data_IF_204838681043
#
_entry.id   IF_204838681043
#
_cell.length_a   1.000
_cell.length_b   1.000
_cell.length_c   1.000
_cell.angle_alpha   90.00
_cell.angle_beta   90.00
_cell.angle_gamma   90.00
#
_symmetry.space_group_name_H-M   'P 1'
#
loop_
_entity.id
_entity.type
_entity.pdbx_description
1 polymer ?
#
# COMPACT_ATOMS: atom_id res chain seq x y z
N UNK A 1 -12.16 -20.56 10.75
CA UNK A 1 -11.90 -19.00 10.91
C UNK A 1 -10.30 -18.93 9.96
N UNK A 2 -10.64 -17.51 8.64
CA UNK A 2 -9.71 -17.55 7.30
C UNK A 2 -9.78 -15.87 7.32
N UNK A 3 -9.08 -15.50 8.66
CA UNK A 3 -8.21 -14.09 8.61
C UNK A 3 -6.42 -13.97 8.90
N UNK A 4 -6.39 -15.46 8.95
CA UNK A 4 -4.62 -16.08 9.31
C UNK A 4 -3.56 -16.08 8.50
N UNK A 5 -3.89 -15.15 7.34
CA UNK A 5 -2.38 -15.31 6.30
C UNK A 5 -2.36 -13.69 5.71
N UNK A 6 -1.77 -13.31 6.83
CA UNK A 6 -1.10 -11.98 6.01
C UNK A 6 0.20 -12.00 5.49
N UNK A 7 0.65 -13.48 5.21
CA UNK A 7 1.30 -13.85 3.73
C UNK A 7 1.06 -14.04 3.03
N UNK A 8 -0.33 -14.42 2.42
CA UNK A 8 -1.03 -14.59 1.48
C UNK A 8 -1.10 -13.09 1.11
N UNK A 9 -1.38 -12.27 1.78
CA UNK A 9 -1.82 -11.24 1.22
C UNK A 9 -0.85 -10.35 0.73
N UNK A 10 0.39 -10.20 1.61
CA UNK A 10 1.83 -9.83 1.51
C UNK A 10 2.29 -10.58 0.05
N UNK A 11 1.72 -11.76 0.02
CA UNK A 11 2.26 -12.28 -1.56
C UNK A 11 1.22 -11.47 -2.40
N UNK A 12 -0.22 -11.81 -2.77
CA UNK A 12 -0.58 -10.75 -3.78
C UNK A 12 -0.12 -9.44 -3.47
N UNK A 13 0.08 -8.51 -2.63
CA UNK A 13 0.26 -7.43 -2.91
C UNK A 13 1.81 -7.38 -3.99
N UNK A 14 2.87 -8.45 -3.84
CA UNK A 14 4.18 -8.65 -4.54
C UNK A 14 3.53 -8.59 -6.15
N UNK A 15 2.33 -9.40 -6.59
CA UNK A 15 1.95 -9.58 -7.38
C UNK A 15 0.90 -8.75 -8.22
N UNK A 16 0.64 -7.95 -7.41
CA UNK A 16 -0.45 -6.69 -8.01
C UNK A 16 1.22 -5.31 -8.29
N UNK A 17 2.13 -5.61 -7.30
CA UNK A 17 3.17 -4.66 -7.80
C UNK A 17 4.04 -5.05 -9.28
N UNK A 18 3.88 -6.24 -9.50
CA UNK A 18 4.23 -6.43 -10.75
C UNK A 18 3.20 -5.91 -12.07
N UNK A 19 1.93 -6.50 -11.68
CA UNK A 19 0.52 -6.07 -12.38
C UNK A 19 0.95 -4.60 -13.21
N UNK A 20 1.21 -3.90 -11.39
CA UNK A 20 1.39 -1.93 -11.61
C UNK A 20 2.16 -1.81 -12.64
N UNK A 21 3.13 -2.30 -12.59
CA UNK A 21 4.48 -2.36 -13.66
C UNK A 21 4.33 -2.34 -14.98
N UNK A 22 3.07 -3.40 -15.32
CA UNK A 22 3.11 -3.73 -16.70
C UNK A 22 1.94 -2.99 -17.41
N UNK A 23 1.06 -2.29 -16.12
CA UNK A 23 -0.37 -1.26 -16.74
C UNK A 23 0.93 -0.33 -16.98
N UNK A 24 1.86 0.00 -16.29
CA UNK A 24 2.50 1.44 -16.45
C UNK A 24 3.37 1.37 -17.65
N UNK A 25 3.83 -0.05 -18.03
CA UNK A 25 4.55 -0.25 -19.35
C UNK A 25 3.50 0.47 -20.53
N UNK A 26 2.46 -0.31 -20.04
CA UNK A 26 1.03 -0.22 -21.49
C UNK A 26 0.48 1.10 -21.47
N UNK A 27 1.10 2.00 -20.37
CA UNK A 27 -0.07 3.51 -20.39
C UNK A 27 -1.10 3.47 -19.89
N UNK A 28 -1.85 2.24 -19.16
CA UNK A 28 -2.87 2.09 -18.50
C UNK A 28 -2.98 2.82 -16.85
N UNK A 29 -1.55 2.99 -16.53
CA UNK A 29 -1.84 3.14 -15.23
C UNK A 29 -0.18 5.01 -15.43
N UNK A 30 -0.83 5.71 -14.36
CA UNK A 30 -0.03 7.08 -14.11
C UNK A 30 0.99 6.99 -13.34
N UNK A 31 2.16 7.66 -13.70
CA UNK A 31 2.97 7.29 -12.36
C UNK A 31 3.15 7.98 -11.12
N UNK A 32 2.28 8.76 -10.73
CA UNK A 32 1.77 9.51 -10.01
C UNK A 32 0.59 8.04 -8.80
N UNK A 33 0.11 7.43 -9.58
CA UNK A 33 -0.97 6.56 -8.99
C UNK A 33 0.25 5.10 -8.75
N UNK A 34 1.04 5.01 -9.51
CA UNK A 34 1.76 4.10 -9.22
C UNK A 34 2.67 4.39 -8.28
N UNK A 35 3.04 5.24 -8.02
CA UNK A 35 3.81 5.85 -6.58
C UNK A 35 2.94 5.90 -5.41
N UNK A 36 2.29 6.30 -5.73
CA UNK A 36 1.12 6.00 -4.35
C UNK A 36 0.46 4.83 -4.02
N UNK A 37 0.03 3.71 -4.91
CA UNK A 37 0.42 2.02 -4.35
C UNK A 37 1.51 1.86 -3.97
N UNK A 38 2.55 2.14 -5.11
CA UNK A 38 3.88 1.50 -4.43
C UNK A 38 4.41 1.59 -3.01
N UNK A 39 4.22 2.88 -2.37
CA UNK A 39 4.14 3.81 -1.20
C UNK A 39 3.26 2.74 -0.20
N UNK A 40 2.04 2.94 -0.42
CA UNK A 40 1.28 2.00 0.41
C UNK A 40 1.72 -0.07 0.54
N UNK A 41 1.62 -0.13 -0.57
CA UNK A 41 2.45 -1.85 -1.00
C UNK A 41 3.79 -1.99 0.45
N UNK A 42 4.67 -0.95 -0.47
CA UNK A 42 5.53 -0.58 0.96
C UNK A 42 5.52 -1.05 2.15
N UNK A 43 4.40 -0.25 3.25
CA UNK A 43 4.20 -0.22 4.12
C UNK A 43 3.33 -1.45 4.51
N UNK A 44 2.59 -1.91 4.18
CA UNK A 44 1.92 -3.05 4.54
C UNK A 44 2.88 -4.39 3.81
N UNK A 45 3.49 -4.77 3.35
CA UNK A 45 5.24 -5.34 3.36
C UNK A 45 6.04 -5.67 4.42
N UNK A 46 6.25 -4.28 4.95
CA UNK A 46 7.19 -4.34 6.42
C UNK A 46 6.34 -4.11 7.13
N UNK A 47 4.97 -3.97 7.64
CA UNK A 47 4.61 -3.80 9.08
C UNK A 47 4.16 -4.85 9.55
N UNK A 48 3.83 -5.27 10.85
CA UNK A 48 3.58 -6.23 11.41
C UNK A 48 2.46 -6.77 11.33
N UNK A 49 1.99 -7.79 11.63
CA UNK A 49 0.41 -8.73 11.48
C UNK A 49 -0.87 -7.99 12.11
N UNK A 50 -0.19 -7.31 13.26
CA UNK A 50 -1.06 -6.78 14.17
C UNK A 50 -1.66 -5.25 13.57
N UNK A 51 -0.07 -4.60 13.07
CA UNK A 51 -0.68 -3.40 11.92
C UNK A 51 -1.09 -3.39 10.91
N UNK A 52 -1.04 -4.26 10.00
CA UNK A 52 -1.16 -4.63 8.52
C UNK A 52 -3.13 -4.65 9.18
N UNK A 53 -4.03 -5.01 10.32
CA UNK A 53 -5.25 -5.21 10.04
C UNK A 53 -5.17 -3.56 10.64
N UNK A 54 -4.44 -3.03 11.13
CA UNK A 54 -4.65 -1.52 11.58
C UNK A 54 -4.48 -0.58 10.70
N UNK A 55 -3.12 -0.78 9.54
CA UNK A 55 -3.61 -0.35 8.52
C UNK A 55 -4.98 -0.70 6.88
N UNK A 56 -5.18 -1.55 6.98
CA UNK A 56 -6.49 -1.77 6.46
C UNK A 56 -7.35 -0.91 6.70
N UNK A 57 -8.09 -1.05 7.97
CA UNK A 57 -9.09 -0.04 8.79
C UNK A 57 -8.89 1.20 8.85
N UNK A 58 -7.27 1.85 8.86
CA UNK A 58 -7.07 3.22 8.54
C UNK A 58 -7.93 3.95 7.14
N UNK A 59 -8.74 4.40 7.29
CA UNK A 59 -9.32 5.31 6.39
C UNK A 59 -8.58 6.84 5.54
N UNK A 60 -7.49 6.99 6.55
CA UNK A 60 -6.99 7.81 5.81
C UNK A 60 -5.16 7.10 5.33
N UNK A 61 -5.24 6.18 5.25
CA UNK A 61 -4.23 4.99 4.66
C UNK A 61 -4.50 5.18 2.97
N UNK A 62 -6.01 5.07 2.84
CA UNK A 62 -6.64 5.14 0.95
C UNK A 62 -7.26 6.26 0.92
N UNK A 63 -6.51 7.73 1.60
CA UNK A 63 -6.82 8.45 1.12
C UNK A 63 -5.64 9.19 0.20
N UNK A 64 -6.22 10.00 -0.93
CA UNK A 64 -5.53 10.19 -1.79
C UNK A 64 -4.24 11.36 -1.02
N UNK A 65 -2.92 11.35 -1.73
CA UNK A 65 -2.33 12.32 -0.74
C UNK A 65 -1.31 11.52 0.06
N UNK A 66 -1.87 10.48 0.80
CA UNK A 66 -1.33 9.54 2.20
C UNK A 66 0.41 9.25 1.42
N UNK A 67 1.20 9.52 2.89
CA UNK A 67 2.51 9.22 2.39
C UNK A 67 2.96 8.80 3.78
N UNK A 68 3.51 7.65 3.97
CA UNK A 68 4.37 7.45 4.69
C UNK A 68 5.20 8.14 5.30
N UNK A 69 5.38 8.46 6.83
CA UNK A 69 5.74 9.24 7.60
C UNK A 69 5.00 10.63 7.54
N UNK A 70 3.90 10.92 7.19
CA UNK A 70 3.78 12.88 7.52
C UNK A 70 2.38 12.48 8.80
N UNK A 71 2.75 11.91 9.35
CA UNK A 71 2.36 12.23 10.85
C UNK A 71 3.81 12.51 11.70
N UNK A 72 3.75 13.73 11.81
CA UNK A 72 4.20 14.94 12.62
C UNK A 72 4.73 16.14 11.75
N UNK A 73 4.42 16.56 10.98
CA UNK A 73 4.65 18.13 10.26
C UNK A 73 3.20 18.86 9.82
N UNK A 74 2.28 19.21 10.94
CA UNK A 74 1.74 20.18 10.22
C UNK A 74 1.23 20.96 11.76
N UNK A 75 2.31 21.45 12.44
CA UNK A 75 2.14 22.57 13.70
C UNK A 75 3.29 23.40 12.91
N UNK A 76 2.67 24.70 12.31
CA UNK A 76 3.56 25.82 12.17
C UNK A 76 2.47 26.97 11.79
#
# INVERSE_FOLDING_TARGET
MNFDQPEEARRQIRHMQVEWKEAMDRGDMSPSLREGLEGRAFRLLNCTDKEWIGWLDDLQFWKAGWKPGLDEEDEA
#
